data_IF_364978788122
#
_entry.id   IF_364978788122
#
_cell.length_a   1.000
_cell.length_b   1.000
_cell.length_c   1.000
_cell.angle_alpha   90.00
_cell.angle_beta   90.00
_cell.angle_gamma   90.00
#
_symmetry.space_group_name_H-M   'P 1'
#
loop_
_entity.id
_entity.type
_entity.pdbx_description
1 polymer ?
#
# COMPACT_ATOMS: atom_id res chain seq x y z
N UNK A 1 36.53 1.42 -30.01
CA UNK A 1 35.26 1.98 -30.22
C UNK A 1 34.04 1.10 -29.98
N UNK A 2 34.27 -0.24 -30.36
CA UNK A 2 32.95 -0.99 -30.10
C UNK A 2 31.75 -1.22 -29.00
N UNK A 3 32.79 -0.69 -27.96
CA UNK A 3 32.42 -0.94 -26.63
C UNK A 3 31.59 -0.21 -25.88
N UNK A 4 31.95 1.14 -26.71
CA UNK A 4 30.88 2.50 -25.86
C UNK A 4 29.75 2.57 -26.47
N UNK A 5 29.47 2.22 -27.89
CA UNK A 5 28.59 2.52 -28.34
C UNK A 5 27.32 0.70 -28.14
N UNK A 6 28.03 -0.18 -27.80
CA UNK A 6 27.07 -1.49 -27.22
C UNK A 6 26.63 -0.99 -25.73
N UNK A 7 27.52 -0.48 -25.27
CA UNK A 7 27.14 0.10 -23.73
C UNK A 7 26.25 0.73 -23.58
N UNK A 8 25.86 2.44 -24.65
CA UNK A 8 24.80 3.37 -24.83
C UNK A 8 23.81 2.28 -25.54
N UNK A 9 23.46 1.60 -26.23
CA UNK A 9 22.41 1.01 -26.91
C UNK A 9 22.21 -0.09 -25.57
N UNK A 10 22.47 -0.82 -24.75
CA UNK A 10 22.39 -1.60 -23.82
C UNK A 10 21.33 -0.68 -22.78
N UNK A 11 21.76 0.79 -22.41
CA UNK A 11 20.99 1.72 -21.27
C UNK A 11 19.71 2.19 -21.71
N UNK A 12 19.84 2.31 -23.52
CA UNK A 12 18.80 2.80 -24.20
C UNK A 12 17.52 2.02 -23.84
N UNK A 13 18.09 0.86 -24.22
CA UNK A 13 17.20 -0.41 -24.46
C UNK A 13 16.37 -0.47 -23.28
N UNK A 14 17.19 -0.69 -22.02
CA UNK A 14 17.11 -0.56 -20.93
C UNK A 14 15.78 0.44 -20.37
N UNK A 15 15.84 1.74 -20.49
CA UNK A 15 15.37 2.73 -20.55
C UNK A 15 13.86 2.81 -21.18
N UNK A 16 13.77 2.29 -22.44
CA UNK A 16 12.73 2.56 -23.24
C UNK A 16 11.88 1.04 -22.34
N UNK A 17 12.48 0.05 -22.33
CA UNK A 17 11.90 -1.11 -21.66
C UNK A 17 11.08 -0.54 -20.03
N UNK A 18 11.85 -0.20 -19.36
CA UNK A 18 11.43 0.74 -18.30
C UNK A 18 9.92 1.66 -18.63
N UNK A 19 10.57 2.61 -19.55
CA UNK A 19 9.01 3.42 -19.52
C UNK A 19 7.65 2.59 -20.39
N UNK A 20 8.28 1.36 -20.90
CA UNK A 20 7.00 0.73 -21.49
C UNK A 20 6.03 0.03 -20.50
N UNK A 21 7.23 -0.42 -19.68
CA UNK A 21 6.79 -1.22 -18.55
C UNK A 21 5.66 -0.13 -17.61
N UNK A 22 6.03 0.81 -17.55
CA UNK A 22 5.51 2.43 -16.98
C UNK A 22 4.33 2.56 -17.07
N UNK A 23 4.41 3.05 -18.59
CA UNK A 23 2.91 3.25 -19.37
C UNK A 23 1.84 1.91 -19.16
N UNK A 24 2.53 0.93 -19.29
CA UNK A 24 1.22 0.17 -19.03
C UNK A 24 0.56 -0.37 -17.03
N UNK A 25 1.76 -0.17 -16.59
CA UNK A 25 1.44 0.04 -15.43
C UNK A 25 0.67 1.11 -14.75
N UNK A 26 0.61 2.36 -15.35
CA UNK A 26 -0.16 3.74 -15.05
C UNK A 26 -1.59 3.16 -15.62
N UNK A 27 -1.82 2.76 -16.74
CA UNK A 27 -2.98 2.27 -17.58
C UNK A 27 -3.73 1.08 -16.77
N UNK A 28 -3.09 0.19 -15.98
CA UNK A 28 -3.55 -1.03 -15.58
C UNK A 28 -4.04 -0.21 -13.96
N UNK A 29 -3.13 0.54 -13.29
CA UNK A 29 -3.58 1.57 -12.27
C UNK A 29 -5.18 2.21 -12.04
N UNK A 30 -5.95 2.41 -12.80
CA UNK A 30 -7.03 2.47 -12.93
C UNK A 30 -8.18 1.62 -12.56
N UNK A 31 -7.14 0.75 -13.41
CA UNK A 31 -8.61 -1.15 -12.91
C UNK A 31 -8.67 -1.71 -11.57
N UNK A 32 -9.39 -2.44 -11.67
CA UNK A 32 -9.53 -3.14 -10.11
C UNK A 32 -8.31 -4.10 -10.51
N UNK A 33 -7.36 -4.60 -9.64
CA UNK A 33 -6.56 -5.60 -9.23
C UNK A 33 -7.24 -6.99 -9.65
N UNK A 34 -6.23 -7.89 -10.56
CA UNK A 34 -6.54 -8.99 -10.87
C UNK A 34 -6.35 -10.16 -9.91
N UNK A 35 -6.30 -11.50 -10.02
CA UNK A 35 -5.87 -12.45 -8.76
C UNK A 35 -4.79 -12.68 -8.99
N UNK A 36 -3.76 -12.37 -9.86
CA UNK A 36 -2.73 -12.17 -10.04
C UNK A 36 -2.23 -10.82 -9.34
N UNK A 37 -2.60 -10.03 -9.24
CA UNK A 37 -1.95 -8.65 -8.22
C UNK A 37 -2.35 -9.13 -7.17
N UNK A 38 -3.63 -9.22 -6.75
CA UNK A 38 -3.95 -9.63 -5.41
C UNK A 38 -2.94 -10.66 -4.86
N UNK A 39 -2.64 -11.88 -5.28
CA UNK A 39 -1.59 -12.56 -5.17
C UNK A 39 0.06 -11.99 -4.34
N UNK A 40 0.64 -11.12 -5.44
CA UNK A 40 1.80 -10.60 -5.60
C UNK A 40 1.47 -9.59 -4.28
N UNK A 41 0.21 -8.34 -4.16
CA UNK A 41 -0.10 -7.72 -3.15
C UNK A 41 -0.22 -8.39 -1.71
N UNK A 42 -0.51 -9.33 -1.49
CA UNK A 42 -0.44 -10.15 -0.51
C UNK A 42 0.68 -10.69 0.29
N UNK A 43 1.02 -11.12 -0.82
CA UNK A 43 2.95 -11.77 -0.32
C UNK A 43 3.29 -10.93 0.26
N UNK A 44 3.17 -9.06 -0.62
CA UNK A 44 4.13 -8.37 0.01
C UNK A 44 3.80 -7.60 1.61
N UNK A 45 2.47 -7.35 1.26
CA UNK A 45 1.80 -6.63 2.48
C UNK A 45 1.68 -7.56 4.16
N UNK A 46 2.00 -8.85 3.85
CA UNK A 46 2.27 -9.77 4.56
C UNK A 46 3.69 -9.69 4.91
N UNK A 47 4.70 -9.85 4.18
CA UNK A 47 5.73 -9.67 4.72
C UNK A 47 6.27 -8.37 5.26
N UNK A 48 5.60 -7.11 4.81
CA UNK A 48 5.75 -5.82 5.51
C UNK A 48 5.65 -5.94 6.62
N UNK A 49 4.04 -6.91 6.98
CA UNK A 49 3.50 -6.17 8.61
C UNK A 49 3.94 -7.37 9.37
N UNK A 50 4.44 -8.19 9.20
CA UNK A 50 5.18 -9.23 9.80
C UNK A 50 6.59 -8.42 9.69
N UNK A 51 7.20 -7.74 9.36
CA UNK A 51 8.31 -7.04 9.52
C UNK A 51 8.78 -5.97 10.98
N UNK A 52 7.37 -5.40 10.82
CA UNK A 52 7.13 -4.28 11.68
C UNK A 52 6.35 -4.51 12.54
N UNK A 53 5.64 -5.28 12.55
CA UNK A 53 4.78 -5.40 13.86
C UNK A 53 4.68 -6.41 14.60
N UNK A 54 5.27 -6.31 15.57
CA UNK A 54 5.62 -7.22 16.55
C UNK A 54 4.61 -8.26 16.81
N UNK A 55 5.06 -10.23 17.29
CA UNK A 55 4.15 -10.98 17.04
C UNK A 55 3.00 -11.04 15.86
N UNK A 56 2.67 -11.17 14.76
CA UNK A 56 1.83 -10.60 13.91
C UNK A 56 2.00 -11.73 13.09
N UNK A 57 3.21 -12.44 13.32
CA UNK A 57 3.17 -13.91 12.73
C UNK A 57 2.39 -14.98 13.21
N UNK A 58 1.50 -14.79 13.91
CA UNK A 58 1.24 -15.51 14.99
C UNK A 58 -0.33 -15.51 13.89
N UNK A 59 -1.15 -14.32 14.14
CA UNK A 59 -2.39 -14.05 13.00
C UNK A 59 -2.32 -13.35 11.94
N UNK A 60 -1.53 -12.88 11.12
CA UNK A 60 -0.68 -12.89 9.76
C UNK A 60 -0.53 -13.67 8.79
N UNK A 61 -1.35 -13.66 7.84
CA UNK A 61 -0.81 -14.62 7.00
C UNK A 61 -0.79 -14.47 5.13
N UNK A 62 -0.60 -15.05 4.51
CA UNK A 62 -0.46 -14.68 3.13
C UNK A 62 -2.14 -14.62 2.87
N UNK A 63 -3.19 -16.11 3.34
CA UNK A 63 -4.67 -16.47 3.43
C UNK A 63 -5.01 -15.25 3.66
N UNK A 64 -5.11 -14.62 4.79
CA UNK A 64 -6.04 -13.78 5.53
C UNK A 64 -5.93 -12.59 5.04
N UNK A 65 -4.97 -11.81 4.23
CA UNK A 65 -4.33 -10.88 3.61
C UNK A 65 -4.86 -10.57 2.23
N UNK A 66 -4.88 -12.00 2.12
CA UNK A 66 -5.51 -12.40 0.09
C UNK A 66 -7.22 -11.41 0.49
N UNK A 67 -8.10 -12.61 1.79
CA UNK A 67 -9.54 -12.75 1.53
C UNK A 67 -9.46 -10.78 2.04
N UNK A 68 -8.47 -10.60 2.74
CA UNK A 68 -8.54 -8.61 3.10
C UNK A 68 -8.70 -8.10 1.74
N UNK A 69 -7.76 -8.49 0.80
CA UNK A 69 -7.65 -7.88 -0.49
C UNK A 69 -8.85 -8.03 -1.30
N UNK A 70 -9.48 -9.03 -1.48
CA UNK A 70 -10.47 -9.60 -2.17
C UNK A 70 -11.33 -8.85 -1.57
N UNK A 71 -11.91 -8.81 -0.09
CA UNK A 71 -12.58 -7.62 0.19
C UNK A 71 -13.17 -6.84 -0.11
N UNK A 72 -11.72 -5.67 0.12
CA UNK A 72 -11.88 -4.61 -0.05
C UNK A 72 -12.02 -4.42 -2.00
N UNK A 73 -11.57 -5.19 -2.72
CA UNK A 73 -11.50 -4.95 -4.41
C UNK A 73 -12.88 -5.23 -4.58
N UNK A 74 -14.02 -6.27 -4.15
CA UNK A 74 -15.24 -6.44 -4.34
C UNK A 74 -16.26 -5.42 -3.19
N UNK A 75 -16.20 -5.13 -2.46
CA UNK A 75 -16.91 -4.30 -1.33
C UNK A 75 -16.78 -2.81 -2.08
N UNK A 76 -15.59 -2.61 -1.80
CA UNK A 76 -15.39 -1.00 -1.91
C UNK A 76 -14.62 -0.54 -3.80
N UNK A 77 -14.41 -1.59 -3.90
CA UNK A 77 -14.11 -1.16 -5.21
C UNK A 77 -12.70 -0.04 -5.62
N UNK A 78 -11.57 -0.76 -4.53
CA UNK A 78 -10.03 -0.30 -5.19
C UNK A 78 -9.50 -0.59 -6.35
N UNK A 79 -9.05 0.16 -7.18
CA UNK A 79 -8.47 -0.06 -7.82
C UNK A 79 -6.73 -0.33 -7.40
N UNK A 80 -6.15 -0.77 -8.48
CA UNK A 80 -4.55 -1.21 -7.82
C UNK A 80 -3.94 -0.45 -7.56
N UNK A 81 -4.32 0.91 -8.40
CA UNK A 81 -3.38 2.22 -7.90
C UNK A 81 -3.62 3.31 -6.31
N UNK A 82 -5.13 2.84 -6.08
CA UNK A 82 -5.29 2.88 -4.79
C UNK A 82 -4.44 1.96 -4.01
N UNK A 83 -5.07 0.79 -4.22
CA UNK A 83 -4.71 -0.19 -2.76
C UNK A 83 -2.58 -0.07 -3.31
N UNK A 84 -2.31 0.13 -3.68
CA UNK A 84 -0.77 0.90 -3.82
C UNK A 84 -0.48 1.67 -3.12
N UNK A 85 -1.23 2.52 -3.29
CA UNK A 85 -1.05 3.97 -2.17
C UNK A 85 -1.62 3.66 -0.75
N UNK A 86 -2.18 3.03 -0.85
CA UNK A 86 -2.71 2.21 0.39
C UNK A 86 -1.85 1.73 1.41
N UNK A 87 -1.20 0.37 0.61
CA UNK A 87 0.03 0.16 1.06
C UNK A 87 1.67 0.70 0.97
N UNK A 88 1.79 1.41 0.55
CA UNK A 88 2.66 2.32 0.74
C UNK A 88 2.06 3.69 1.87
N UNK A 89 1.13 3.63 2.29
CA UNK A 89 0.81 4.77 3.35
C UNK A 89 0.54 3.89 4.53
N UNK A 90 0.23 2.68 4.37
CA UNK A 90 0.65 1.91 5.34
C UNK A 90 2.09 1.80 6.17
N UNK A 91 2.95 1.38 4.76
CA UNK A 91 4.07 1.50 4.99
C UNK A 91 4.44 2.59 5.66
N UNK A 92 4.49 3.65 5.47
CA UNK A 92 4.56 5.06 6.27
C UNK A 92 4.17 5.20 7.82
N UNK A 93 3.06 5.07 8.38
CA UNK A 93 2.37 4.79 9.02
C UNK A 93 3.16 3.87 10.09
N UNK A 94 3.95 2.38 9.75
CA UNK A 94 4.47 1.73 10.51
C UNK A 94 5.41 2.66 10.63
N UNK A 95 6.34 2.52 9.82
CA UNK A 95 7.19 3.49 10.14
C UNK A 95 7.72 4.76 11.23
N UNK A 96 6.32 5.54 10.79
CA UNK A 96 6.60 6.92 11.75
C UNK A 96 5.45 6.03 13.12
N UNK A 97 5.03 5.27 13.92
CA UNK A 97 4.26 4.58 14.68
C UNK A 97 5.80 4.24 15.73
N UNK A 98 6.11 3.46 14.82
CA UNK A 98 8.10 3.05 15.65
C UNK A 98 8.96 4.39 16.03
N UNK A 99 8.82 4.84 14.95
CA UNK A 99 10.00 6.32 15.66
C UNK A 99 9.53 7.22 16.64
N UNK A 100 7.90 7.26 16.61
CA UNK A 100 7.48 8.67 17.86
C UNK A 100 7.68 7.52 18.80
N UNK A 101 8.40 6.14 19.04
CA UNK A 101 7.83 5.32 20.31
C UNK A 101 6.23 5.17 20.56
N UNK A 102 5.39 5.38 20.13
CA UNK A 102 4.07 5.43 19.69
C UNK A 102 3.44 4.18 19.31
N UNK A 103 3.19 3.13 19.98
CA UNK A 103 2.87 2.10 19.61
C UNK A 103 1.44 1.94 18.58
N UNK A 104 0.77 2.51 18.12
CA UNK A 104 -0.21 2.65 17.35
C UNK A 104 -0.70 2.01 17.12
N UNK A 105 0.14 1.20 15.86
CA UNK A 105 0.01 0.00 15.08
C UNK A 105 0.52 -1.30 16.29
N UNK A 106 -0.34 -2.12 16.82
CA UNK A 106 0.16 -3.35 17.53
C UNK A 106 -0.47 -4.54 16.82
N UNK A 107 -0.81 -5.58 17.07
CA UNK A 107 -1.40 -6.80 16.65
C UNK A 107 -3.40 -6.15 16.60
N UNK A 108 -3.03 -5.82 18.15
CA UNK A 108 -4.90 -5.59 17.97
C UNK A 108 -5.74 -4.68 17.45
N UNK A 109 -4.61 -3.47 16.96
CA UNK A 109 -4.93 -2.10 16.17
C UNK A 109 -4.63 -2.32 14.48
N UNK A 110 -3.95 -3.78 14.45
CA UNK A 110 -3.86 -3.70 12.85
C UNK A 110 -4.85 -3.91 12.02
N UNK A 111 -5.71 -4.68 12.17
CA UNK A 111 -6.98 -4.49 11.59
C UNK A 111 -7.89 -3.57 11.39
N UNK A 112 -7.97 -2.90 12.40
CA UNK A 112 -8.31 -1.15 12.55
C UNK A 112 -7.52 -0.12 11.15
N UNK A 113 -6.17 -0.24 11.62
CA UNK A 113 -5.19 0.59 10.88
C UNK A 113 -5.38 0.11 9.74
N UNK A 114 -5.69 -1.13 9.05
CA UNK A 114 -5.69 -1.47 7.29
C UNK A 114 -7.17 -0.84 7.07
N UNK A 115 -8.64 -1.09 7.49
CA UNK A 115 -9.68 -0.77 6.96
C UNK A 115 -9.24 0.82 7.21
N UNK A 116 -8.81 2.03 8.08
CA UNK A 116 -8.65 3.41 8.18
C UNK A 116 -7.99 3.51 6.63
N UNK A 117 -6.62 3.15 6.31
CA UNK A 117 -5.54 3.16 5.65
C UNK A 117 -6.29 3.12 4.15
N UNK A 118 -7.40 2.10 3.19
CA UNK A 118 -8.26 2.00 2.68
C UNK A 118 -9.29 3.13 2.56
N UNK A 119 -9.98 3.52 3.38
CA UNK A 119 -10.71 4.59 3.77
C UNK A 119 -10.23 5.90 3.94
N UNK A 120 -8.89 6.24 4.09
CA UNK A 120 -8.34 7.61 3.87
C UNK A 120 -8.10 7.59 2.64
N UNK A 121 -7.81 6.80 1.94
CA UNK A 121 -7.07 6.74 0.29
C UNK A 121 -8.01 6.68 -0.56
N UNK A 122 -9.58 6.27 -0.08
CA UNK A 122 -10.74 6.43 -1.02
C UNK A 122 -10.74 8.15 -0.56
N UNK A 123 -10.91 8.62 0.15
CA UNK A 123 -11.62 10.04 0.74
C UNK A 123 -10.45 10.47 -0.16
N UNK A 124 -9.17 10.67 0.03
CA UNK A 124 -8.16 11.50 -0.45
C UNK A 124 -8.22 11.36 -2.11
N UNK A 125 -8.64 10.29 -2.88
CA UNK A 125 -8.44 10.07 -4.57
C UNK A 125 -9.75 10.11 -4.95
N UNK A 126 -11.04 10.28 -4.28
CA UNK A 126 -12.33 10.16 -5.10
C UNK A 126 -12.83 11.54 -4.58
N UNK A 127 -13.44 12.43 -5.52
CA UNK A 127 -14.93 13.14 -5.80
C UNK A 127 -15.52 12.30 -4.71
N UNK A 128 -16.51 11.11 -4.59
CA UNK A 128 -17.63 10.68 -3.88
C UNK A 128 -17.50 9.51 -3.53
N UNK A 129 -16.56 9.52 -1.88
CA UNK A 129 -15.97 8.40 -1.12
C UNK A 129 -16.87 7.84 -0.09
N UNK A 130 -16.88 6.77 0.19
CA UNK A 130 -17.85 6.20 1.10
C UNK A 130 -17.56 7.29 2.13
N UNK A 131 -18.86 7.32 3.15
CA UNK A 131 -18.42 7.44 4.40
C UNK A 131 -18.39 6.68 5.41
N UNK A 132 -17.55 6.89 6.26
CA UNK A 132 -17.52 6.68 7.51
C UNK A 132 -18.43 5.48 8.45
N UNK A 133 -19.67 5.73 8.14
CA UNK A 133 -20.64 4.69 8.72
C UNK A 133 -20.65 3.38 7.90
N UNK A 134 -20.51 3.68 6.43
CA UNK A 134 -20.55 2.38 5.73
C UNK A 134 -19.54 1.92 5.51
N UNK A 135 -17.94 2.22 6.04
CA UNK A 135 -16.78 1.11 6.45
C UNK A 135 -17.27 0.65 7.32
N UNK A 136 -17.75 1.50 8.45
CA UNK A 136 -17.92 0.65 10.04
C UNK A 136 -18.99 -0.26 9.85
N UNK A 137 -19.99 -0.40 9.04
CA UNK A 137 -21.24 -1.16 9.09
C UNK A 137 -20.67 -2.34 8.01
N UNK A 138 -19.61 -2.26 7.20
CA UNK A 138 -18.88 -3.11 6.02
C UNK A 138 -18.52 -3.98 6.76
N UNK A 139 -17.56 -3.94 7.60
CA UNK A 139 -16.09 -4.07 8.38
C UNK A 139 -16.60 -4.98 9.97
N UNK A 140 -18.25 -4.33 10.40
CA UNK A 140 -18.08 -4.35 11.27
C UNK A 140 -17.71 -3.95 12.57
N UNK A 141 -17.00 -3.30 12.48
CA UNK A 141 -16.80 -1.87 13.32
C UNK A 141 -17.36 -0.86 14.10
N UNK A 142 -17.08 -0.71 15.07
CA UNK A 142 -17.81 0.54 16.00
C UNK A 142 -17.49 1.84 15.29
N UNK A 143 -18.89 2.78 14.68
CA UNK A 143 -18.16 4.01 14.51
C UNK A 143 -17.07 5.20 14.53
N UNK A 144 -17.57 5.16 16.30
CA UNK A 144 -16.61 6.18 16.58
C UNK A 144 -15.39 6.06 16.77
N UNK A 145 -14.67 4.68 17.14
CA UNK A 145 -13.59 3.73 17.01
C UNK A 145 -13.44 4.09 15.42
N UNK A 146 -14.02 4.00 14.31
CA UNK A 146 -13.60 4.16 13.06
C UNK A 146 -12.70 5.47 12.73
N UNK A 147 -13.72 6.58 13.05
CA UNK A 147 -13.36 7.79 13.04
C UNK A 147 -12.22 8.51 13.67
N UNK A 148 -12.32 8.01 15.25
CA UNK A 148 -11.18 8.31 15.92
C UNK A 148 -9.77 7.73 15.55
N UNK A 149 -9.96 6.56 15.23
CA UNK A 149 -8.77 6.38 13.96
C UNK A 149 -8.37 6.48 12.90
N UNK A 150 -9.33 7.34 11.86
CA UNK A 150 -9.15 8.22 11.24
C UNK A 150 -8.04 9.48 11.22
N UNK A 151 -8.62 9.99 12.04
CA UNK A 151 -7.85 10.93 12.81
C UNK A 151 -6.48 10.97 13.36
N UNK A 152 -6.26 9.60 14.09
CA UNK A 152 -5.04 9.28 15.00
C UNK A 152 -4.24 9.53 13.79
N UNK A 153 -4.24 8.23 12.53
CA UNK A 153 -3.46 7.56 11.57
C UNK A 153 -3.09 9.15 10.72
N UNK A 154 -4.21 9.72 10.22
CA UNK A 154 -3.49 11.29 9.41
C UNK A 154 -2.51 12.11 10.24
N UNK A 155 -2.81 12.32 12.00
CA UNK A 155 -1.92 12.67 12.56
C UNK A 155 -0.52 12.52 12.69
N UNK A 156 -0.31 11.11 12.60
CA UNK A 156 0.71 9.93 12.65
C UNK A 156 1.74 9.91 11.58
N UNK A 157 1.26 10.03 9.93
CA UNK A 157 1.59 10.20 8.88
C UNK A 157 1.63 11.75 8.50
N UNK A 158 1.42 12.45 9.58
CA UNK A 158 1.51 14.11 8.79
C UNK A 158 0.81 14.76 7.92
N UNK A 159 -0.33 13.93 7.86
CA UNK A 159 -1.19 14.47 6.71
C UNK A 159 -0.59 14.29 5.06
N UNK A 160 0.71 13.39 5.21
CA UNK A 160 1.90 13.46 3.87
C UNK A 160 0.62 12.09 3.41
N UNK A 161 -0.34 12.54 2.52
CA UNK A 161 -0.74 11.24 1.98
C UNK A 161 -0.57 11.40 -0.17
N UNK A 162 0.10 12.44 -0.26
CA UNK A 162 0.81 13.18 -1.52
C UNK A 162 2.15 11.98 -1.78
N UNK A 163 2.06 11.53 -2.93
CA UNK A 163 2.78 10.73 -3.55
C UNK A 163 3.55 11.27 -5.17
N UNK A 164 4.90 10.69 -5.31
CA UNK A 164 4.91 11.53 -6.51
C UNK A 164 5.50 10.39 -7.61
N UNK A 165 4.76 11.06 -9.05
CA UNK A 165 4.98 9.17 -9.76
C UNK A 165 6.25 8.47 -9.10
N UNK A 166 7.52 8.85 -9.43
CA UNK A 166 8.46 8.30 -8.94
C UNK A 166 8.70 7.29 -7.97
N UNK A 167 7.83 8.34 -6.75
CA UNK A 167 7.66 7.27 -5.73
C UNK A 167 6.96 6.28 -5.47
N UNK A 168 5.76 6.33 -6.44
CA UNK A 168 4.70 5.65 -6.28
C UNK A 168 5.57 4.42 -7.46
N UNK A 169 5.98 4.66 -8.54
CA UNK A 169 6.57 3.79 -9.62
C UNK A 169 7.85 2.99 -8.88
N UNK A 170 8.66 3.65 -7.93
CA UNK A 170 10.16 2.97 -7.30
C UNK A 170 9.03 2.21 -6.22
N UNK A 171 7.99 2.22 -5.63
CA UNK A 171 7.13 1.52 -4.64
C UNK A 171 6.51 0.75 -5.20
N UNK A 172 6.00 0.86 -6.40
CA UNK A 172 5.26 -0.52 -7.17
C UNK A 172 6.14 -1.66 -8.00
N UNK A 173 7.64 -1.22 -8.12
CA UNK A 173 8.56 -1.79 -9.04
C UNK A 173 9.17 -3.02 -7.57
N UNK A 174 9.24 -2.49 -6.38
CA UNK A 174 9.42 -3.68 -4.99
C UNK A 174 8.21 -4.58 -4.63
N UNK A 175 6.75 -3.40 -5.06
CA UNK A 175 5.77 -4.88 -5.13
C UNK A 175 6.10 -6.05 -5.79
N UNK A 176 6.01 -6.13 -6.75
CA UNK A 176 6.09 -6.82 -7.67
C UNK A 176 7.32 -7.41 -7.50
N UNK A 177 8.61 -7.17 -7.48
CA UNK A 177 10.22 -8.10 -7.25
C UNK A 177 9.64 -8.49 -6.11
N UNK A 178 8.48 -8.18 -5.23
CA UNK A 178 8.04 -8.84 -3.80
C UNK A 178 9.26 -8.70 -2.96
N UNK A 179 9.93 -7.65 -3.22
CA UNK A 179 11.53 -7.11 -2.27
C UNK A 179 10.70 -6.41 -0.82
N UNK A 180 10.47 -6.37 0.24
CA UNK A 180 10.26 -5.53 1.19
C UNK A 180 12.04 -5.27 1.90
N UNK A 181 12.09 -4.28 1.93
CA UNK A 181 13.01 -3.74 3.01
C UNK A 181 12.77 -2.53 3.97
N UNK A 182 13.37 -3.11 5.12
CA UNK A 182 12.73 -2.29 6.22
C UNK A 182 13.97 -0.72 6.46
N UNK A 183 14.37 -0.69 6.01
CA UNK A 183 16.13 -0.26 6.02
C UNK A 183 15.73 1.26 5.27
N UNK A 184 14.90 1.17 3.68
CA UNK A 184 14.67 1.88 2.56
C UNK A 184 13.98 3.16 3.14
N UNK A 185 13.60 3.75 3.84
CA UNK A 185 13.16 4.95 4.88
C UNK A 185 14.59 6.06 5.61
N UNK A 186 15.50 5.61 5.22
CA UNK A 186 16.93 6.74 5.34
C UNK A 186 17.21 7.29 4.82
N UNK A 187 16.76 7.98 3.49
CA UNK A 187 16.73 9.57 3.09
C UNK A 187 15.76 10.93 3.06
#
# INVERSE_FOLDING_TARGET
>A
MNSTLEYSEMQYTKSQLLQDQLQQFVQESSMLPTDEHITVLSNFLTNMVQAEVEGSTNFVSIENVKIFLEFVRFHARLSLGEVLTALRTLEILLFKSREKNNVVVTGSSLGTALVCVCMIILKYLRDQPYMNSWWAKTFGMDLQTLTESEVVILQLIDWELEMSDNSYLYFASRVWSNCYDPTCFST
#
